data_IF_581693130064
#
_entry.id   IF_581693130064
#
_cell.length_a   1.000
_cell.length_b   1.000
_cell.length_c   1.000
_cell.angle_alpha   90.00
_cell.angle_beta   90.00
_cell.angle_gamma   90.00
#
_symmetry.space_group_name_H-M   'P 1'
#
loop_
_entity.id
_entity.type
_entity.pdbx_description
1 polymer ?
#
# COMPACT_ATOMS: atom_id res chain seq x y z
N UNK A 1 1.66 -6.57 -7.69
CA UNK A 1 1.18 -7.92 -8.34
C UNK A 1 1.27 -8.98 -7.12
N UNK A 2 1.33 -8.81 -5.91
CA UNK A 2 1.46 -9.20 -4.87
C UNK A 2 0.02 -10.01 -4.20
N UNK A 3 -0.90 -9.20 -4.71
CA UNK A 3 -1.99 -9.73 -3.88
C UNK A 3 -2.64 -10.53 -4.48
N UNK A 4 -2.40 -10.91 -5.74
CA UNK A 4 -2.91 -12.28 -6.31
C UNK A 4 -2.26 -13.35 -6.03
N UNK A 5 -0.66 -13.79 -5.32
CA UNK A 5 -0.15 -14.65 -4.40
C UNK A 5 -1.12 -15.05 -3.07
N UNK A 6 -1.26 -14.07 -2.66
CA UNK A 6 -1.92 -14.26 -1.41
C UNK A 6 -3.95 -14.39 -1.15
N UNK A 7 -4.45 -14.03 -2.58
CA UNK A 7 -5.36 -14.74 -2.69
C UNK A 7 -5.70 -16.15 -3.20
N UNK A 8 -4.62 -16.50 -3.90
CA UNK A 8 -4.61 -18.24 -4.45
C UNK A 8 -4.37 -18.76 -3.05
N UNK A 9 -3.33 -18.39 -2.11
CA UNK A 9 -3.03 -19.37 -1.02
C UNK A 9 -4.20 -19.32 -0.15
N UNK A 10 -5.16 -18.28 -0.42
CA UNK A 10 -6.00 -18.16 0.77
C UNK A 10 -7.37 -19.09 0.67
N UNK A 11 -7.50 -19.00 -1.10
CA UNK A 11 -8.46 -20.08 -1.95
C UNK A 11 -7.91 -21.32 -1.76
N UNK A 12 -6.59 -22.06 -1.34
CA UNK A 12 -6.43 -23.34 -1.04
C UNK A 12 -6.67 -23.53 0.29
N UNK A 13 -6.54 -22.55 1.22
CA UNK A 13 -6.70 -22.89 2.57
C UNK A 13 -8.34 -23.02 2.64
N UNK A 14 -8.85 -22.64 1.96
CA UNK A 14 -10.81 -22.15 2.00
C UNK A 14 -11.63 -24.07 1.48
N UNK A 15 -10.29 -24.46 0.16
CA UNK A 15 -10.62 -25.49 -0.32
C UNK A 15 -10.42 -26.53 0.69
N UNK A 16 -8.97 -26.49 1.22
CA UNK A 16 -8.80 -27.79 2.11
C UNK A 16 -9.68 -27.71 3.73
N UNK A 17 -10.30 -26.30 4.06
CA UNK A 17 -11.21 -26.40 4.91
C UNK A 17 -12.57 -26.77 4.76
N UNK A 18 -13.07 -27.11 3.24
CA UNK A 18 -14.17 -27.51 2.82
C UNK A 18 -13.96 -28.98 2.95
N UNK A 19 -12.44 -29.81 2.90
CA UNK A 19 -12.33 -30.72 2.91
C UNK A 19 -12.38 -31.43 3.76
N UNK A 20 -11.77 -30.46 4.84
CA UNK A 20 -11.70 -31.27 6.28
C UNK A 20 -12.52 -31.06 6.86
N UNK A 21 -13.94 -30.34 6.76
CA UNK A 21 -15.36 -30.08 6.92
C UNK A 21 -16.08 -31.53 6.67
N UNK A 22 -15.68 -32.14 5.08
CA UNK A 22 -16.66 -33.14 4.76
C UNK A 22 -16.01 -34.49 5.42
N UNK A 23 -14.77 -34.59 5.77
CA UNK A 23 -14.09 -36.01 6.61
C UNK A 23 -14.51 -35.78 8.07
N UNK A 24 -15.59 -34.34 8.68
CA UNK A 24 -15.34 -34.55 10.10
C UNK A 24 -14.09 -34.12 10.78
N UNK A 25 -12.80 -33.41 10.54
CA UNK A 25 -11.76 -33.77 11.32
C UNK A 25 -11.92 -31.75 11.78
N UNK A 26 -12.30 -31.66 12.70
CA UNK A 26 -12.48 -31.01 13.57
C UNK A 26 -11.21 -30.21 14.28
N UNK A 27 -9.74 -31.28 14.23
CA UNK A 27 -8.63 -30.96 14.50
C UNK A 27 -8.08 -29.99 13.54
N UNK A 28 -7.96 -30.65 12.76
CA UNK A 28 -7.94 -30.15 11.24
C UNK A 28 -8.04 -28.62 11.12
N UNK A 29 -9.67 -28.69 10.60
CA UNK A 29 -10.93 -27.30 10.78
C UNK A 29 -9.91 -26.12 11.62
N UNK A 30 -9.43 -26.63 12.63
CA UNK A 30 -9.17 -25.73 13.93
C UNK A 30 -7.97 -25.13 13.45
N UNK A 31 -6.99 -25.79 13.04
CA UNK A 31 -5.81 -25.54 12.64
C UNK A 31 -5.70 -24.52 11.07
N UNK A 32 -6.34 -24.86 10.22
CA UNK A 32 -6.72 -24.45 9.10
C UNK A 32 -6.87 -22.97 9.39
N UNK A 33 -8.62 -22.76 10.13
CA UNK A 33 -8.74 -21.12 10.74
C UNK A 33 -7.64 -20.53 11.26
N UNK A 34 -6.92 -21.11 12.39
CA UNK A 34 -5.63 -20.29 12.93
C UNK A 34 -3.91 -19.66 11.96
N UNK A 35 -4.27 -20.88 10.60
CA UNK A 35 -3.02 -20.63 9.72
C UNK A 35 -4.14 -19.29 8.82
N UNK A 36 -4.99 -19.35 8.41
CA UNK A 36 -6.37 -18.18 7.74
C UNK A 36 -6.03 -16.98 8.52
N UNK A 37 -6.10 -17.15 10.02
CA UNK A 37 -6.18 -15.65 10.75
C UNK A 37 -4.86 -15.40 10.61
N UNK A 38 -3.48 -15.78 11.16
CA UNK A 38 -2.23 -15.69 10.71
C UNK A 38 -1.75 -14.74 9.56
N UNK A 39 -1.94 -15.50 8.66
CA UNK A 39 -2.05 -14.66 6.60
C UNK A 39 -3.04 -13.41 6.57
N UNK A 40 -4.39 -13.49 7.31
CA UNK A 40 -4.97 -12.36 7.25
C UNK A 40 -4.76 -11.10 7.82
N UNK A 41 -4.02 -11.69 9.14
CA UNK A 41 -2.84 -10.78 9.93
C UNK A 41 -1.81 -10.42 9.40
N UNK A 42 -1.40 -11.05 8.98
CA UNK A 42 0.31 -10.55 8.13
C UNK A 42 -0.01 -9.60 7.17
N UNK A 43 -1.19 -9.91 6.46
CA UNK A 43 -1.26 -8.87 5.31
C UNK A 43 -2.00 -7.77 5.80
N UNK A 44 -2.68 -7.67 6.81
CA UNK A 44 -3.31 -6.12 7.24
C UNK A 44 -2.13 -5.55 7.87
N UNK A 45 -1.31 -5.87 8.75
CA UNK A 45 0.00 -5.52 8.48
C UNK A 45 0.78 -4.85 7.80
N UNK A 46 1.20 -5.79 6.83
CA UNK A 46 1.73 -5.11 5.54
C UNK A 46 1.51 -3.77 4.81
N UNK A 47 0.02 -3.87 4.51
CA UNK A 47 -0.74 -3.17 4.36
C UNK A 47 -0.74 -1.72 4.55
N UNK A 48 -1.03 -2.07 6.34
CA UNK A 48 -0.55 -0.64 7.33
C UNK A 48 0.77 0.07 6.76
N UNK A 49 1.76 -0.86 6.91
CA UNK A 49 3.30 -0.55 6.50
C UNK A 49 3.47 -0.09 5.03
N UNK A 50 3.37 -0.30 4.16
CA UNK A 50 2.86 0.10 2.70
C UNK A 50 2.19 1.63 2.82
N UNK A 51 0.51 1.48 3.25
CA UNK A 51 0.39 2.57 3.47
C UNK A 51 0.95 4.06 4.26
N UNK A 52 1.52 3.50 5.59
CA UNK A 52 3.02 4.55 6.05
C UNK A 52 3.86 5.08 5.14
N UNK A 53 4.77 4.10 5.10
CA UNK A 53 5.01 4.19 3.65
C UNK A 53 5.07 5.49 2.44
N UNK A 54 3.91 5.12 2.20
CA UNK A 54 3.09 6.64 1.24
C UNK A 54 3.34 7.51 1.35
N UNK A 55 2.94 7.38 2.79
CA UNK A 55 2.47 8.86 3.48
C UNK A 55 4.09 9.29 3.44
N UNK A 56 4.49 8.89 4.20
CA UNK A 56 6.18 9.38 4.42
C UNK A 56 6.64 9.89 3.12
N UNK A 57 6.69 9.41 2.50
CA UNK A 57 7.54 9.68 0.58
C UNK A 57 6.45 10.56 0.15
N UNK A 58 4.67 10.86 0.42
CA UNK A 58 4.25 12.22 -0.26
C UNK A 58 4.86 13.25 0.96
N UNK A 59 5.19 13.14 1.92
CA UNK A 59 5.07 14.29 3.22
C UNK A 59 7.33 14.74 2.51
N UNK A 60 7.53 13.85 2.27
CA UNK A 60 8.96 14.44 1.87
C UNK A 60 9.33 14.83 0.16
N UNK A 61 7.95 14.66 -0.81
CA UNK A 61 8.07 15.22 -1.99
C UNK A 61 7.43 16.35 -1.64
N UNK A 62 6.50 16.90 -0.72
CA UNK A 62 5.79 17.81 -0.35
C UNK A 62 6.61 19.10 -0.05
N UNK A 63 7.49 18.17 0.89
CA UNK A 63 8.43 19.07 1.55
C UNK A 63 9.65 19.82 0.40
N UNK A 64 9.84 18.64 -0.77
CA UNK A 64 11.10 19.31 -1.41
C UNK A 64 10.53 20.16 -2.41
N UNK A 65 8.88 20.23 -2.93
CA UNK A 65 7.85 21.46 -3.66
C UNK A 65 8.15 22.54 -2.85
N UNK A 66 8.39 22.38 -1.58
CA UNK A 66 7.60 23.74 -1.18
C UNK A 66 8.83 24.25 -0.73
N UNK A 67 10.32 23.39 -0.81
CA UNK A 67 11.79 24.46 -0.56
C UNK A 67 11.88 24.62 -2.02
N UNK A 68 11.72 24.17 -2.60
CA UNK A 68 12.25 24.36 -4.23
C UNK A 68 11.55 25.96 -4.41
N UNK A 69 9.93 26.30 -4.30
CA UNK A 69 9.13 27.09 -4.26
C UNK A 69 9.75 28.56 -3.11
N UNK A 70 10.21 27.91 -2.25
CA UNK A 70 10.95 28.85 -1.28
C UNK A 70 12.47 29.81 -1.21
N UNK A 71 13.44 28.46 -2.41
CA UNK A 71 14.06 28.88 -2.80
C UNK A 71 14.01 30.05 -4.09
N UNK A 72 13.03 29.74 -4.42
CA UNK A 72 12.52 30.70 -6.34
C UNK A 72 12.09 32.12 -5.74
N UNK A 73 10.95 31.96 -4.47
CA UNK A 73 11.18 33.28 -3.71
C UNK A 73 12.15 34.06 -2.63
N UNK A 74 13.11 33.00 -2.09
CA UNK A 74 13.95 34.24 -1.37
C UNK A 74 15.04 34.46 -2.26
N UNK A 75 16.03 34.15 -3.01
CA UNK A 75 17.34 34.03 -3.71
C UNK A 75 17.05 34.81 -4.63
N UNK A 76 16.33 35.19 -5.24
CA UNK A 76 16.13 35.54 -6.97
C UNK A 76 16.64 34.55 -8.09
N UNK A 77 16.28 33.42 -7.92
CA UNK A 77 16.82 32.14 -8.27
C UNK A 77 16.09 32.05 -9.23
N UNK A 78 16.57 32.43 -10.69
CA UNK A 78 15.85 32.33 -11.92
C UNK A 78 15.43 30.94 -11.91
N UNK A 79 14.25 31.07 -12.65
CA UNK A 79 13.41 29.95 -12.95
C UNK A 79 13.98 29.19 -14.17
N UNK A 80 15.05 28.19 -13.93
CA UNK A 80 16.32 27.68 -14.75
C UNK A 80 15.27 26.32 -14.97
N UNK A 81 15.52 25.56 -16.46
CA UNK A 81 14.93 24.89 -17.19
C UNK A 81 15.35 23.28 -16.14
N UNK A 82 16.04 22.95 -15.85
CA UNK A 82 16.52 22.05 -14.17
C UNK A 82 15.53 22.39 -12.93
N UNK A 83 15.38 23.15 -12.54
CA UNK A 83 14.35 23.49 -11.44
C UNK A 83 12.71 23.67 -12.07
N UNK A 84 12.75 23.58 -13.24
CA UNK A 84 11.21 23.56 -13.91
C UNK A 84 10.56 21.58 -14.16
N UNK A 85 12.21 21.27 -14.46
CA UNK A 85 12.00 20.06 -14.59
C UNK A 85 11.67 19.35 -13.44
N UNK A 86 12.75 19.52 -12.32
CA UNK A 86 12.39 19.11 -11.06
C UNK A 86 11.02 19.07 -10.31
N UNK A 87 10.82 20.39 -10.40
CA UNK A 87 9.07 20.71 -10.04
C UNK A 87 8.12 19.73 -10.90
N UNK A 88 8.20 19.83 -12.21
CA UNK A 88 7.18 19.26 -12.59
C UNK A 88 7.01 17.41 -12.42
N UNK A 89 8.72 16.61 -12.37
CA UNK A 89 9.04 15.50 -11.80
C UNK A 89 8.41 14.69 -10.63
N UNK A 90 8.79 16.07 -9.51
CA UNK A 90 7.82 16.10 -7.99
C UNK A 90 6.20 16.02 -8.09
N UNK A 91 5.36 16.88 -8.64
CA UNK A 91 4.25 17.10 -9.05
C UNK A 91 3.71 15.88 -9.44
N UNK A 92 4.75 15.77 -10.40
CA UNK A 92 4.11 14.01 -11.00
C UNK A 92 3.98 13.10 -10.09
N UNK A 93 5.53 12.87 -9.20
CA UNK A 93 5.42 11.74 -8.25
C UNK A 93 4.55 12.02 -7.35
N UNK A 94 3.79 13.24 -6.43
CA UNK A 94 3.01 13.73 -5.93
C UNK A 94 1.67 12.88 -6.03
N UNK A 95 1.23 13.39 -7.36
CA UNK A 95 -0.33 12.68 -8.05
C UNK A 95 -0.68 10.92 -8.24
N UNK A 96 1.23 10.20 -8.56
CA UNK A 96 1.34 8.92 -8.17
C UNK A 96 1.24 9.05 -6.70
N UNK A 97 1.29 8.85 -6.11
CA UNK A 97 1.62 9.01 -4.50
C UNK A 97 0.10 9.22 -3.57
N UNK A 98 -0.63 10.21 -4.74
CA UNK A 98 -1.87 10.26 -3.97
C UNK A 98 -2.92 9.23 -4.25
N UNK A 99 -3.11 8.98 -5.72
CA UNK A 99 -3.41 7.97 -6.32
C UNK A 99 -3.12 6.79 -5.90
N UNK A 100 -1.78 5.95 -5.55
CA UNK A 100 -1.74 5.11 -5.15
C UNK A 100 -2.37 4.85 -3.47
N UNK A 101 -2.06 5.88 -2.44
CA UNK A 101 -2.86 6.26 -1.54
C UNK A 101 -4.33 5.99 -0.94
N UNK A 102 -4.86 6.70 -2.13
CA UNK A 102 -6.33 6.66 -2.71
C UNK A 102 -7.08 4.88 -3.13
N UNK A 103 -6.10 4.22 -3.95
CA UNK A 103 -6.11 3.01 -4.11
C UNK A 103 -6.44 1.80 -3.04
N UNK A 104 -5.61 2.06 -2.32
CA UNK A 104 -5.07 1.24 -0.76
C UNK A 104 -6.23 1.36 0.48
N UNK A 105 -6.66 2.85 0.41
CA UNK A 105 -8.04 3.11 1.07
C UNK A 105 -9.32 3.00 0.45
N UNK A 106 -9.59 2.77 -0.64
CA UNK A 106 -10.38 2.64 -1.52
C UNK A 106 -10.58 0.63 -1.13
N UNK A 107 -9.20 -0.06 -1.05
CA UNK A 107 -9.17 -1.36 -1.05
C UNK A 107 -10.20 -1.71 0.02
N UNK A 108 -9.00 -1.08 1.15
CA UNK A 108 -9.54 -1.58 2.89
C UNK A 108 -11.02 -0.88 3.11
N UNK A 109 -12.01 -0.15 2.42
CA UNK A 109 -12.49 0.31 2.55
C UNK A 109 -14.05 -0.42 2.26
N UNK A 110 -13.67 -1.51 1.14
CA UNK A 110 -14.18 -2.86 0.26
C UNK A 110 -14.48 -3.73 1.36
N UNK A 111 -13.67 -4.22 2.13
CA UNK A 111 -13.25 -5.31 3.01
C UNK A 111 -13.73 -5.12 3.94
N UNK A 112 -14.04 -4.08 4.68
CA UNK A 112 -14.76 -3.93 5.84
C UNK A 112 -16.31 -3.76 5.90
#
# INVERSE_FOLDING_TARGET
MMNHLNNMKIDDYLDLYLFATRIKDHEWQKEIKSNLAALLKESAERERTRASDLRVQLGYVNRRILGLYQQLRNRNVELTEEITNELYALKQRRLELEAEIGQIREQNRRIS
#
